data_IF_142185788999
#
_entry.id   IF_142185788999
#
_cell.length_a   1.000
_cell.length_b   1.000
_cell.length_c   1.000
_cell.angle_alpha   90.00
_cell.angle_beta   90.00
_cell.angle_gamma   90.00
#
_symmetry.space_group_name_H-M   'P 1'
#
loop_
_entity.id
_entity.type
_entity.pdbx_description
1 polymer ?
#
# COMPACT_ATOMS: atom_id res chain seq x y z
N UNK A 1 -20.26 17.51 14.60
CA UNK A 1 -19.45 16.74 13.49
C UNK A 1 -18.37 16.74 13.51
N UNK A 2 -17.94 15.59 12.84
CA UNK A 2 -16.72 14.89 13.38
C UNK A 2 -15.50 15.40 12.18
N UNK A 3 -14.91 16.73 12.28
CA UNK A 3 -14.22 17.56 11.59
C UNK A 3 -12.71 16.70 11.44
N UNK A 4 -12.97 15.53 11.41
CA UNK A 4 -11.01 14.64 10.91
C UNK A 4 -11.50 13.45 9.99
N UNK A 5 -10.30 13.10 9.63
CA UNK A 5 -10.15 11.69 8.93
C UNK A 5 -10.33 10.71 9.91
N UNK A 6 -11.14 9.96 9.56
CA UNK A 6 -12.00 8.72 10.66
C UNK A 6 -11.08 7.26 9.98
N UNK A 7 -10.45 6.57 10.88
CA UNK A 7 -10.08 5.15 10.57
C UNK A 7 -10.61 4.64 9.50
N UNK A 8 -12.08 4.93 8.62
CA UNK A 8 -12.34 4.15 7.57
C UNK A 8 -11.40 5.00 6.28
N UNK A 9 -11.25 6.23 6.63
CA UNK A 9 -10.32 6.89 4.98
C UNK A 9 -9.52 6.55 5.38
N UNK A 10 -8.31 6.14 6.48
CA UNK A 10 -7.03 5.51 6.80
C UNK A 10 -7.01 4.41 6.09
N UNK A 11 -8.21 3.47 5.60
CA UNK A 11 -8.67 2.28 5.48
C UNK A 11 -8.37 2.32 3.82
N UNK A 12 -9.67 3.81 3.47
CA UNK A 12 -10.13 3.53 1.88
C UNK A 12 -8.22 4.14 1.42
N UNK A 13 -7.81 4.84 1.84
CA UNK A 13 -6.00 5.27 1.36
C UNK A 13 -4.83 4.50 1.59
N UNK A 14 -5.53 3.60 2.20
CA UNK A 14 -4.28 1.96 2.13
C UNK A 14 -4.56 1.44 1.01
N UNK A 15 -5.74 1.08 0.50
CA UNK A 15 -6.35 0.31 -0.56
C UNK A 15 -6.06 1.25 -1.81
N UNK A 16 -6.29 2.88 -1.69
CA UNK A 16 -5.55 4.02 -2.50
C UNK A 16 -4.35 3.38 -3.36
N UNK A 17 -3.22 3.19 -1.88
CA UNK A 17 -1.97 3.04 -2.55
C UNK A 17 -1.48 2.00 -3.18
N UNK A 18 -2.51 0.73 -3.53
CA UNK A 18 -2.08 -0.62 -4.69
C UNK A 18 -2.66 0.49 -5.49
N UNK A 19 -3.23 1.30 -5.87
CA UNK A 19 -3.75 1.63 -7.10
C UNK A 19 -2.12 2.70 -7.78
N UNK A 20 -2.31 3.50 -6.35
CA UNK A 20 -1.21 4.92 -7.42
C UNK A 20 -0.51 4.92 -5.55
N UNK A 21 0.85 5.33 -5.72
CA UNK A 21 1.83 5.67 -4.34
C UNK A 21 1.92 7.29 -4.43
N UNK A 22 1.83 8.26 -5.54
CA UNK A 22 1.36 9.24 -5.31
C UNK A 22 0.50 10.09 -5.92
N UNK A 23 -0.65 9.88 -5.21
CA UNK A 23 -1.55 10.44 -6.11
C UNK A 23 -2.10 12.04 -6.03
N UNK A 24 -2.52 12.80 -6.42
CA UNK A 24 -2.13 13.98 -6.83
C UNK A 24 -3.44 14.56 -6.01
N UNK A 25 -3.29 16.09 -5.43
CA UNK A 25 -4.61 16.78 -4.71
C UNK A 25 -5.95 16.27 -5.20
N UNK A 26 -5.98 16.90 -6.18
CA UNK A 26 -6.81 16.68 -7.64
C UNK A 26 -7.39 14.86 -7.11
N UNK A 27 -7.00 13.72 -7.49
CA UNK A 27 -7.37 12.55 -6.83
C UNK A 27 -7.34 12.26 -5.86
N UNK A 28 -6.87 13.02 -4.57
CA UNK A 28 -7.67 12.62 -3.15
C UNK A 28 -8.57 13.53 -2.93
N UNK A 29 -9.21 14.52 -3.68
CA UNK A 29 -10.69 15.12 -3.97
C UNK A 29 -11.59 14.52 -4.17
N UNK A 30 -11.66 13.75 -5.27
CA UNK A 30 -12.26 12.93 -5.82
C UNK A 30 -12.68 11.85 -5.16
N UNK A 31 -11.44 11.34 -4.93
CA UNK A 31 -11.95 9.50 -3.96
C UNK A 31 -12.38 9.89 -2.22
N UNK A 32 -12.11 11.14 -1.91
CA UNK A 32 -12.64 11.66 -0.11
C UNK A 32 -13.09 12.25 -0.67
N UNK A 33 -14.42 12.81 -1.11
CA UNK A 33 -15.41 13.03 -1.96
C UNK A 33 -16.29 13.45 -0.38
N UNK A 34 -16.61 12.61 1.20
CA UNK A 34 -17.27 12.86 1.74
C UNK A 34 -16.65 13.61 3.09
N UNK A 35 -15.04 14.17 2.60
CA UNK A 35 -14.51 15.06 3.75
C UNK A 35 -14.37 16.72 2.92
N UNK A 36 -14.26 17.10 4.21
CA UNK A 36 -14.17 18.40 3.84
C UNK A 36 -12.56 19.02 3.99
N UNK A 37 -12.19 18.75 2.46
CA UNK A 37 -10.27 19.32 2.56
C UNK A 37 -10.20 20.92 3.35
N UNK A 38 -8.89 20.76 4.29
CA UNK A 38 -9.08 21.44 4.83
C UNK A 38 -7.37 21.59 4.72
N UNK A 39 -6.26 22.50 5.01
CA UNK A 39 -4.73 22.54 5.23
C UNK A 39 -4.12 21.22 6.18
N UNK A 40 -5.17 21.24 6.83
CA UNK A 40 -4.58 19.97 7.79
C UNK A 40 -4.74 18.41 7.76
N UNK A 41 -5.78 18.25 6.59
CA UNK A 41 -6.76 16.98 6.03
C UNK A 41 -5.63 16.56 5.45
N UNK A 42 -5.02 17.57 4.41
CA UNK A 42 -4.47 17.62 3.26
C UNK A 42 -3.16 17.13 3.66
N UNK A 43 -2.59 17.52 4.72
CA UNK A 43 -1.03 17.42 5.53
C UNK A 43 -1.24 15.90 5.76
N UNK A 44 -2.56 15.69 6.41
CA UNK A 44 -2.51 14.68 7.01
C UNK A 44 -2.66 13.03 6.15
N UNK A 45 -3.38 13.56 4.92
CA UNK A 45 -3.41 12.71 4.19
C UNK A 45 -2.02 11.91 2.93
N UNK A 46 -1.00 13.31 2.77
CA UNK A 46 0.02 13.24 2.28
C UNK A 46 0.82 12.46 3.61
N UNK A 47 0.76 12.91 4.43
CA UNK A 47 1.50 12.34 5.52
C UNK A 47 1.64 10.82 5.59
N UNK A 48 0.04 9.95 5.43
CA UNK A 48 -0.07 8.82 5.24
C UNK A 48 0.61 8.25 4.28
N UNK A 49 0.53 9.00 3.06
CA UNK A 49 0.86 8.41 1.88
C UNK A 49 2.43 8.25 1.91
N UNK A 50 3.00 9.81 2.60
CA UNK A 50 4.87 9.22 2.87
C UNK A 50 4.87 7.72 3.32
N UNK A 51 4.27 7.63 4.65
CA UNK A 51 4.57 6.60 5.58
C UNK A 51 4.42 5.43 4.95
N UNK A 52 3.26 5.45 4.11
CA UNK A 52 2.90 3.92 2.97
C UNK A 52 4.38 3.79 2.04
N UNK A 53 4.45 4.75 1.29
CA UNK A 53 5.90 4.31 0.76
C UNK A 53 6.73 3.65 1.58
N UNK A 54 7.21 4.58 2.13
CA UNK A 54 8.57 4.64 3.17
C UNK A 54 8.61 2.97 3.98
N UNK A 55 7.21 2.28 4.29
CA UNK A 55 7.12 0.94 4.88
C UNK A 55 7.25 0.22 3.49
N UNK A 56 6.49 0.74 2.37
CA UNK A 56 6.34 -0.34 1.00
C UNK A 56 8.49 -0.61 0.69
N UNK A 57 9.10 0.78 0.79
CA UNK A 57 10.61 0.77 0.23
C UNK A 57 11.43 -0.04 0.88
N UNK A 58 10.82 0.04 2.42
CA UNK A 58 11.49 -0.78 3.31
C UNK A 58 11.38 -2.26 3.04
N UNK A 59 10.31 -2.69 2.99
CA UNK A 59 10.07 -3.90 2.99
C UNK A 59 10.48 -4.72 1.50
N UNK A 60 10.55 -3.66 0.81
CA UNK A 60 10.73 -4.38 -0.69
C UNK A 60 12.78 -4.51 -0.72
N UNK A 61 12.82 -3.44 -0.50
CA UNK A 61 14.91 -3.21 -0.07
C UNK A 61 15.01 -4.12 0.54
N UNK A 62 14.18 -5.00 1.69
CA UNK A 62 14.67 -5.77 2.88
C UNK A 62 14.89 -7.11 2.04
N UNK A 63 13.65 -7.40 1.04
CA UNK A 63 13.10 -8.39 0.18
C UNK A 63 14.62 -8.89 -0.53
N UNK A 64 15.00 -7.61 -1.54
CA UNK A 64 15.88 -7.75 -2.40
C UNK A 64 17.06 -8.06 -2.21
N UNK A 65 17.50 -7.18 -1.15
CA UNK A 65 18.97 -7.52 -0.22
C UNK A 65 18.85 -9.29 0.20
N UNK A 66 18.08 -9.70 0.75
CA UNK A 66 17.45 -11.13 0.94
C UNK A 66 17.67 -12.01 -0.18
N UNK A 67 17.34 -11.41 -1.40
CA UNK A 67 17.62 -12.67 -2.75
C UNK A 67 18.45 -12.46 -2.92
N UNK A 68 19.34 -11.24 -3.08
CA UNK A 68 21.20 -11.27 -3.27
C UNK A 68 21.52 -12.25 -2.39
N UNK A 69 21.43 -12.21 -0.72
CA UNK A 69 22.62 -12.82 -0.33
C UNK A 69 22.02 -14.41 -0.33
N UNK A 70 21.17 -14.96 -0.80
CA UNK A 70 20.67 -16.33 -1.10
C UNK A 70 21.08 -16.88 -2.10
N UNK A 71 21.92 -15.87 -3.31
CA UNK A 71 22.35 -16.35 -4.20
C UNK A 71 21.56 -15.71 -5.78
N UNK A 72 20.35 -15.50 -5.35
CA UNK A 72 19.40 -15.04 -6.52
C UNK A 72 19.81 -14.28 -7.56
N UNK A 73 20.27 -14.52 -8.65
CA UNK A 73 21.27 -13.82 -10.02
C UNK A 73 20.49 -12.88 -10.91
N UNK A 74 18.87 -13.43 -11.11
CA UNK A 74 18.15 -12.71 -12.14
C UNK A 74 17.02 -11.99 -11.33
N UNK A 75 16.47 -11.49 -12.19
CA UNK A 75 14.85 -10.95 -11.79
C UNK A 75 14.03 -11.77 -12.12
N UNK A 76 14.19 -12.37 -12.76
CA UNK A 76 13.60 -13.46 -13.41
C UNK A 76 12.75 -14.75 -12.41
N UNK A 77 13.85 -14.93 -11.79
CA UNK A 77 13.49 -16.18 -10.38
C UNK A 77 13.02 -15.25 -9.24
N UNK A 78 13.02 -14.03 -8.68
CA UNK A 78 11.87 -13.21 -8.20
C UNK A 78 10.74 -13.42 -8.60
N UNK A 79 10.00 -14.71 -7.43
CA UNK A 79 8.74 -14.70 -7.65
C UNK A 79 8.20 -14.42 -6.23
N UNK A 80 7.01 -13.13 -6.06
CA UNK A 80 6.15 -12.58 -4.89
C UNK A 80 5.19 -13.49 -4.81
N UNK A 81 5.15 -15.25 -4.06
CA UNK A 81 4.09 -16.06 -4.13
C UNK A 81 3.25 -15.48 -2.46
N UNK A 82 2.35 -15.81 -1.96
CA UNK A 82 1.25 -15.29 -1.26
C UNK A 82 2.05 -15.66 0.23
N UNK A 83 3.15 -16.92 0.21
CA UNK A 83 3.66 -17.44 0.99
C UNK A 83 4.96 -16.69 1.50
N UNK A 84 5.65 -15.86 0.96
CA UNK A 84 6.65 -15.01 0.84
C UNK A 84 6.71 -14.07 1.82
N UNK A 85 7.71 -13.80 2.87
CA UNK A 85 7.36 -12.67 3.41
C UNK A 85 7.17 -11.56 3.25
N UNK A 86 7.58 -10.83 2.39
CA UNK A 86 7.27 -9.62 1.82
C UNK A 86 5.84 -9.62 2.25
N UNK A 87 5.11 -10.49 1.25
CA UNK A 87 3.05 -10.52 0.87
C UNK A 87 2.82 -10.44 2.51
N UNK A 88 3.46 -11.10 3.40
CA UNK A 88 2.93 -11.20 4.74
C UNK A 88 3.43 -10.09 5.14
N UNK A 89 4.21 -9.36 5.38
CA UNK A 89 4.33 -7.96 5.66
C UNK A 89 3.83 -6.96 5.12
N UNK A 90 3.49 -7.02 3.86
CA UNK A 90 2.93 -6.08 3.29
C UNK A 90 1.09 -6.53 3.22
N UNK A 91 0.29 -7.66 3.34
CA UNK A 91 -0.63 -7.35 4.32
C UNK A 91 -1.51 -7.48 5.11
N UNK A 92 -0.67 -7.82 6.40
CA UNK A 92 -0.63 -7.55 7.91
C UNK A 92 -0.72 -5.82 7.79
N UNK A 93 0.47 -4.73 7.35
CA UNK A 93 0.57 -3.97 7.26
C UNK A 93 -1.08 -2.82 6.56
N UNK A 94 -1.23 -3.31 5.19
CA UNK A 94 -2.34 -2.83 4.92
C UNK A 94 -3.78 -3.52 4.78
N UNK A 95 -4.02 -4.76 5.13
CA UNK A 95 -4.73 -5.67 4.78
C UNK A 95 -4.95 -6.44 6.54
N UNK A 96 -4.68 -5.80 7.68
CA UNK A 96 -4.60 -6.36 8.94
C UNK A 96 -6.05 -6.95 8.72
N UNK A 97 -7.43 -6.70 8.86
CA UNK A 97 -8.38 -7.51 8.94
C UNK A 97 -9.41 -8.36 8.09
N UNK A 98 -8.08 -8.57 6.61
CA UNK A 98 -8.70 -9.63 5.70
C UNK A 98 -10.13 -9.24 4.88
N UNK A 99 -10.41 -7.72 4.89
CA UNK A 99 -11.72 -7.54 4.54
C UNK A 99 -11.75 -7.84 3.02
N UNK A 100 -10.19 -7.62 2.39
CA UNK A 100 -10.58 -7.74 1.31
C UNK A 100 -9.85 -9.31 1.08
N UNK A 101 -10.81 -10.35 0.58
CA UNK A 101 -10.49 -11.52 -0.26
C UNK A 101 -10.19 -10.87 -1.14
N UNK A 102 -8.80 -11.58 -1.86
CA UNK A 102 -7.91 -11.46 -3.07
C UNK A 102 -8.48 -12.12 -4.20
N UNK A 103 -9.44 -11.05 -5.27
CA UNK A 103 -9.87 -11.45 -5.66
C UNK A 103 -9.56 -12.43 -6.86
N UNK A 104 -9.99 -13.84 -6.76
CA UNK A 104 -9.68 -15.18 -6.85
C UNK A 104 -10.00 -14.42 -8.73
N UNK A 105 -9.00 -15.11 -9.02
CA UNK A 105 -8.73 -14.62 -10.68
C UNK A 105 -8.00 -13.46 -11.32
N UNK A 106 -7.30 -13.25 -10.52
CA UNK A 106 -6.99 -11.43 -10.68
C UNK A 106 -4.98 -12.26 -9.98
N UNK A 107 -3.95 -12.47 -10.45
CA UNK A 107 -2.80 -12.53 -10.21
C UNK A 107 -2.12 -11.26 -9.52
N UNK A 108 -3.03 -10.94 -8.49
CA UNK A 108 -2.92 -9.46 -7.45
C UNK A 108 -1.33 -9.74 -6.98
N UNK A 109 -0.79 -10.78 -6.89
CA UNK A 109 0.72 -10.58 -6.66
C UNK A 109 1.34 -10.13 -7.77
N UNK A 110 1.44 -10.12 -8.84
CA UNK A 110 1.57 -9.92 -10.13
C UNK A 110 1.57 -8.59 -10.78
N UNK A 111 0.57 -7.93 -10.25
CA UNK A 111 -0.14 -6.37 -10.42
C UNK A 111 -0.40 -5.73 -9.52
N UNK A 112 -0.05 -6.21 -8.19
CA UNK A 112 -1.15 -5.32 -7.21
C UNK A 112 0.72 -4.73 -6.67
N UNK A 113 2.10 -6.22 -6.87
CA UNK A 113 2.73 -6.00 -5.83
C UNK A 113 4.32 -5.67 -6.63
N UNK A 114 4.21 -6.20 -8.01
CA UNK A 114 5.14 -6.01 -8.80
C UNK A 114 5.25 -4.64 -9.66
#
# INVERSE_FOLDING_TARGET
>A
MQEGLSPNHLKKAKLMFFYTRYPSSNMLKTYFSDVKFNRCITSQLIKWFSNFREFYYIQMEKYARQAINDGVTSTEELSITRDCELYRALNMHYNKANDFESVEGTSVGHTAWT
#
